data_IF_827359891327
#
_entry.id   IF_827359891327
#
_cell.length_a   1.000
_cell.length_b   1.000
_cell.length_c   1.000
_cell.angle_alpha   90.00
_cell.angle_beta   90.00
_cell.angle_gamma   90.00
#
_symmetry.space_group_name_H-M   'P 1'
#
loop_
_entity.id
_entity.type
_entity.pdbx_description
1 polymer ?
#
# COMPACT_ATOMS: atom_id res chain seq x y z
N UNK A 1 -9.55 -34.16 -12.06
CA UNK A 1 -9.03 -33.68 -10.59
C UNK A 1 -7.63 -32.81 -11.39
N UNK A 2 -8.04 -31.62 -11.90
CA UNK A 2 -7.22 -30.40 -12.20
C UNK A 2 -5.61 -30.56 -11.56
N UNK A 3 -4.57 -30.80 -12.40
CA UNK A 3 -3.13 -31.00 -11.30
C UNK A 3 -2.63 -29.49 -10.62
N UNK A 4 -2.47 -29.77 -9.51
CA UNK A 4 -2.73 -28.47 -8.76
C UNK A 4 -0.79 -27.98 -8.97
N UNK A 5 -0.60 -26.45 -9.76
CA UNK A 5 0.66 -26.23 -9.31
C UNK A 5 1.49 -26.22 -8.76
N UNK A 6 2.52 -26.88 -8.58
CA UNK A 6 3.85 -27.39 -7.91
C UNK A 6 4.23 -26.04 -7.55
N UNK A 7 4.16 -25.07 -6.22
CA UNK A 7 4.76 -23.97 -6.58
C UNK A 7 5.91 -24.44 -5.33
N UNK A 8 7.16 -23.93 -6.06
CA UNK A 8 8.35 -23.75 -4.88
C UNK A 8 8.04 -23.38 -3.95
N UNK A 9 8.65 -23.95 -2.41
CA UNK A 9 8.83 -23.30 -1.09
C UNK A 9 8.87 -21.88 -1.29
N UNK A 10 10.02 -21.73 -2.29
CA UNK A 10 10.39 -20.35 -2.29
C UNK A 10 9.48 -19.01 -2.37
N UNK A 11 8.57 -19.55 -3.24
CA UNK A 11 7.65 -18.65 -3.64
C UNK A 11 6.50 -18.05 -2.16
N UNK A 12 6.29 -19.14 -1.42
CA UNK A 12 5.46 -18.61 -0.32
C UNK A 12 5.88 -18.25 0.72
N UNK A 13 7.80 -18.36 1.26
CA UNK A 13 8.88 -17.46 1.51
C UNK A 13 8.26 -16.14 1.36
N UNK A 14 8.69 -16.25 0.05
CA UNK A 14 8.40 -14.53 -0.26
C UNK A 14 7.65 -14.02 0.03
N UNK A 15 5.93 -14.74 -0.50
CA UNK A 15 4.86 -13.98 -0.40
C UNK A 15 4.80 -14.01 1.09
N UNK A 16 5.05 -14.66 1.82
CA UNK A 16 5.20 -14.27 3.86
C UNK A 16 5.84 -13.08 3.80
N UNK A 17 7.05 -13.07 3.74
CA UNK A 17 7.97 -11.35 3.85
C UNK A 17 7.09 -10.56 2.89
N UNK A 18 6.56 -10.75 1.79
CA UNK A 18 6.12 -9.50 1.38
C UNK A 18 4.81 -9.34 1.62
N UNK A 19 3.93 -10.16 2.97
CA UNK A 19 2.97 -9.52 3.74
C UNK A 19 3.28 -8.81 4.82
N UNK A 20 4.28 -9.19 5.51
CA UNK A 20 4.90 -8.58 6.71
C UNK A 20 5.50 -6.98 6.37
N UNK A 21 6.15 -6.55 4.83
CA UNK A 21 6.37 -5.76 4.31
C UNK A 21 5.84 -4.81 3.87
N UNK A 22 4.30 -5.32 3.49
CA UNK A 22 3.28 -4.28 2.95
C UNK A 22 2.48 -3.91 4.29
N UNK A 23 2.68 -4.97 5.28
CA UNK A 23 1.77 -3.98 6.74
C UNK A 23 2.62 -2.93 7.04
N UNK A 24 3.85 -3.23 7.17
CA UNK A 24 5.10 -1.81 7.69
C UNK A 24 4.97 -1.02 6.60
N UNK A 25 4.45 -1.06 5.47
CA UNK A 25 4.59 0.11 4.24
C UNK A 25 3.14 0.98 4.55
N UNK A 26 2.34 0.07 4.53
CA UNK A 26 0.80 0.52 5.18
C UNK A 26 0.79 1.39 6.55
N UNK A 27 1.58 1.05 6.98
CA UNK A 27 1.51 2.10 8.60
C UNK A 27 2.32 2.70 8.59
N UNK A 28 3.27 3.15 7.51
CA UNK A 28 4.06 4.34 6.96
C UNK A 28 3.29 5.24 6.32
N UNK A 29 2.63 4.48 5.54
CA UNK A 29 1.45 5.42 4.52
C UNK A 29 0.35 5.90 5.65
N UNK A 30 -0.54 5.65 6.44
CA UNK A 30 -1.03 5.52 6.88
C UNK A 30 -0.67 6.62 7.88
N UNK A 31 0.44 6.80 8.44
CA UNK A 31 1.23 8.23 9.44
C UNK A 31 1.54 9.02 8.37
N UNK A 32 2.24 9.04 7.10
CA UNK A 32 1.99 10.22 6.42
C UNK A 32 0.44 10.78 6.51
N UNK A 33 -0.89 10.06 6.34
CA UNK A 33 -1.72 10.39 5.67
C UNK A 33 -2.41 11.54 6.91
N UNK A 34 -2.27 10.69 8.16
CA UNK A 34 -2.45 11.44 9.29
C UNK A 34 -1.82 12.98 9.51
N UNK A 35 -0.65 13.12 9.30
CA UNK A 35 0.14 14.16 8.81
C UNK A 35 -0.54 15.08 7.79
N UNK A 36 -0.85 14.52 6.57
CA UNK A 36 -1.67 15.59 5.72
C UNK A 36 -3.04 16.08 5.98
N UNK A 37 -3.69 15.46 6.34
CA UNK A 37 -4.99 15.62 6.80
C UNK A 37 -4.59 16.66 8.11
N UNK A 38 -4.29 16.33 8.75
CA UNK A 38 -3.81 17.71 9.85
C UNK A 38 -3.64 18.74 9.15
N UNK A 39 -2.42 19.04 8.44
CA UNK A 39 -2.14 20.01 7.30
C UNK A 39 -3.52 20.53 6.69
N UNK A 40 -4.27 19.81 6.57
CA UNK A 40 -4.96 20.30 5.47
C UNK A 40 -6.87 20.69 6.36
N UNK A 41 -6.99 20.78 7.38
CA UNK A 41 -7.46 21.20 8.65
C UNK A 41 -8.57 19.88 8.85
N UNK A 42 -8.22 18.70 8.62
CA UNK A 42 -9.25 17.07 8.83
C UNK A 42 -8.53 16.87 9.90
N UNK A 43 -8.80 17.62 11.17
CA UNK A 43 -8.51 16.73 12.83
C UNK A 43 -8.67 15.64 12.45
N UNK A 44 -8.06 14.80 13.00
CA UNK A 44 -7.51 13.23 13.62
C UNK A 44 -8.91 13.23 14.27
N UNK A 45 -8.98 13.63 15.22
CA UNK A 45 -10.22 13.78 15.79
C UNK A 45 -11.59 14.07 15.48
N UNK A 46 -12.86 13.39 15.27
CA UNK A 46 -14.09 13.68 14.61
C UNK A 46 -14.34 13.60 16.07
N UNK A 47 -15.04 14.75 16.55
CA UNK A 47 -15.79 15.24 18.08
C UNK A 47 -15.35 14.31 18.68
N UNK A 48 -14.15 14.02 18.54
CA UNK A 48 -13.11 13.22 20.28
C UNK A 48 -12.85 11.60 20.05
N UNK A 49 -13.61 10.95 19.15
CA UNK A 49 -13.28 10.00 18.29
C UNK A 49 -12.11 9.75 17.34
N UNK A 50 -10.82 8.65 17.72
CA UNK A 50 -10.00 8.35 16.84
C UNK A 50 -10.71 8.35 15.15
N UNK A 51 -10.33 9.10 14.64
CA UNK A 51 -10.58 8.77 12.64
C UNK A 51 -9.46 7.72 12.12
N UNK A 52 -10.30 7.25 10.87
CA UNK A 52 -8.99 6.50 10.23
C UNK A 52 -8.57 7.29 9.45
N UNK A 53 -7.50 6.57 8.99
CA UNK A 53 -6.54 7.51 7.93
C UNK A 53 -7.19 7.64 6.25
N UNK A 54 -7.65 8.31 5.77
CA UNK A 54 -8.42 8.97 4.51
C UNK A 54 -7.29 8.58 2.99
N UNK A 55 -7.17 7.45 3.49
CA UNK A 55 -5.86 6.91 2.04
C UNK A 55 -6.18 7.50 0.64
N UNK A 56 -7.93 6.48 0.54
CA UNK A 56 -8.22 6.93 -0.99
C UNK A 56 -8.04 8.45 -1.60
N UNK A 57 -8.88 9.15 -0.43
CA UNK A 57 -9.22 10.32 -0.72
C UNK A 57 -7.95 10.91 -1.01
N UNK A 58 -6.93 11.04 0.35
CA UNK A 58 -5.92 11.98 0.27
C UNK A 58 -4.77 11.27 -1.19
N UNK A 59 -4.58 10.31 -1.47
CA UNK A 59 -3.84 10.11 -2.44
C UNK A 59 -4.54 10.30 -4.01
N UNK A 60 -6.04 10.58 -4.03
CA UNK A 60 -6.40 11.18 -5.80
C UNK A 60 -6.47 12.77 -5.04
N UNK A 61 -5.68 13.18 -3.92
CA UNK A 61 -5.63 14.94 -3.83
C UNK A 61 -7.14 15.32 -3.44
N UNK A 62 -8.13 14.08 -3.09
CA UNK A 62 -9.66 14.74 -2.28
C UNK A 62 -9.62 15.58 -0.94
N UNK A 63 -9.64 16.86 -0.99
CA UNK A 63 -9.67 17.61 0.30
C UNK A 63 -8.37 17.31 1.28
N UNK A 64 -7.22 17.48 0.09
CA UNK A 64 -5.77 18.15 0.42
C UNK A 64 -5.49 19.55 0.02
N UNK A 65 -4.09 19.82 1.22
CA UNK A 65 -4.02 21.38 0.99
C UNK A 65 -3.34 20.94 0.12
N UNK A 66 -3.09 22.22 -0.92
CA UNK A 66 -2.20 22.55 -2.01
C UNK A 66 -0.68 23.09 -2.13
N UNK A 67 -0.79 23.69 -0.76
CA UNK A 67 0.94 23.93 -0.38
C UNK A 67 1.98 22.69 -0.85
N UNK A 68 2.55 23.06 -1.08
CA UNK A 68 4.23 22.68 -1.61
C UNK A 68 4.73 21.37 -0.62
N UNK A 69 5.00 21.69 0.94
CA UNK A 69 5.50 20.54 1.49
C UNK A 69 3.97 19.64 1.95
N UNK A 70 2.60 20.03 1.97
CA UNK A 70 1.92 19.14 1.75
C UNK A 70 1.78 18.13 0.86
N UNK A 71 1.50 18.66 -0.71
CA UNK A 71 1.94 17.86 -1.81
C UNK A 71 3.37 16.74 -1.83
N UNK A 72 4.65 17.29 -1.51
CA UNK A 72 5.65 16.49 -0.96
C UNK A 72 5.30 15.35 0.16
N UNK A 73 4.31 15.65 0.95
CA UNK A 73 4.26 14.30 1.85
C UNK A 73 3.05 13.59 1.04
N UNK A 74 1.84 13.98 0.48
CA UNK A 74 1.40 13.28 -0.64
C UNK A 74 2.11 12.38 -1.45
N UNK A 75 2.89 13.34 -2.53
CA UNK A 75 4.24 12.33 -3.17
C UNK A 75 4.78 11.50 -2.60
N UNK A 76 5.13 11.29 -1.47
CA UNK A 76 5.84 10.28 -0.78
C UNK A 76 5.26 9.32 0.08
N UNK A 77 3.63 9.55 0.68
CA UNK A 77 2.72 8.58 0.54
C UNK A 77 2.13 7.73 -0.71
N UNK A 78 2.49 8.55 -1.45
CA UNK A 78 1.88 7.92 -2.82
C UNK A 78 3.11 6.91 -3.44
N UNK A 79 4.05 7.19 -3.18
CA UNK A 79 5.51 6.14 -3.38
C UNK A 79 5.21 4.93 -2.47
N UNK A 80 4.69 4.88 -1.51
CA UNK A 80 4.85 3.98 -0.32
C UNK A 80 3.21 3.20 -1.44
N UNK A 81 2.47 3.14 -1.45
CA UNK A 81 0.98 2.76 -1.85
C UNK A 81 1.57 2.06 -3.44
N UNK A 82 2.32 3.11 -4.26
CA UNK A 82 2.71 1.90 -5.49
C UNK A 82 3.68 1.26 -5.60
N UNK A 83 4.74 1.14 -4.21
CA UNK A 83 5.69 -0.07 -4.10
C UNK A 83 5.17 -1.45 -3.35
N UNK A 84 3.56 -0.68 -2.70
CA UNK A 84 2.44 -2.03 -2.34
C UNK A 84 2.03 -2.75 -3.87
N UNK A 85 1.58 -1.64 -4.66
CA UNK A 85 0.74 -2.37 -5.99
C UNK A 85 1.89 -3.34 -6.37
N UNK A 86 2.97 -2.65 -7.11
CA UNK A 86 3.87 -3.46 -8.26
C UNK A 86 4.79 -4.62 -7.53
N UNK A 87 4.57 -4.35 -5.81
CA UNK A 87 5.17 -5.82 -5.23
C UNK A 87 4.09 -7.03 -5.64
N UNK A 88 2.39 -6.72 -5.30
CA UNK A 88 1.44 -7.66 -6.05
C UNK A 88 1.97 -8.24 -6.99
N UNK A 89 1.82 -7.07 -8.26
CA UNK A 89 2.25 -7.66 -9.47
C UNK A 89 3.42 -8.11 -9.86
N UNK A 90 4.87 -8.30 -9.16
CA UNK A 90 5.47 -9.08 -9.07
C UNK A 90 5.73 -10.16 -8.89
N UNK A 91 4.49 -10.49 -7.46
CA UNK A 91 4.45 -11.88 -7.04
C UNK A 91 2.99 -12.45 -7.69
N UNK A 92 1.83 -11.50 -8.76
CA UNK A 92 1.82 -12.10 -9.70
C UNK A 92 1.99 -12.72 -11.08
N UNK A 93 3.00 -12.11 -11.20
CA UNK A 93 3.78 -11.93 -12.68
C UNK A 93 4.50 -13.47 -12.05
N UNK A 94 5.68 -13.38 -11.16
CA UNK A 94 6.38 -14.93 -10.74
C UNK A 94 4.99 -16.00 -10.89
N UNK A 95 4.09 -15.92 -9.70
CA UNK A 95 3.26 -17.24 -9.70
C UNK A 95 3.04 -17.59 -11.41
N UNK A 96 2.32 -16.36 -12.47
CA UNK A 96 1.73 -16.82 -13.72
C UNK A 96 2.62 -17.68 -14.78
N UNK A 97 4.47 -17.00 -14.64
CA UNK A 97 5.58 -17.58 -14.82
C UNK A 97 5.70 -18.85 -14.50
N UNK A 98 5.85 -19.24 -13.19
CA UNK A 98 5.64 -20.64 -12.58
C UNK A 98 4.69 -21.77 -13.27
N UNK A 99 3.67 -20.83 -13.82
CA UNK A 99 2.33 -21.73 -14.05
C UNK A 99 3.03 -22.13 -15.52
N UNK A 100 3.20 -21.39 -16.05
CA UNK A 100 3.50 -21.80 -18.22
C UNK A 100 4.74 -22.36 -17.80
N UNK A 101 5.98 -22.38 -17.15
CA UNK A 101 6.42 -23.12 -17.25
C UNK A 101 6.96 -24.86 -16.63
N UNK A 102 5.34 -25.01 -16.43
CA UNK A 102 5.15 -26.36 -15.47
C UNK A 102 4.18 -27.01 -16.62
N UNK A 103 3.68 -26.02 -17.92
CA UNK A 103 2.65 -27.07 -18.33
C UNK A 103 3.52 -27.14 -20.21
#
# INVERSE_FOLDING_TARGET
MTPEPDYPVLFFVIAGLWGVATVAVLISAARLCYRIEARSGRPLLKRGLPGYANLVPVAFNVGVARDEETQALRRRMNMRLLVILVGFGFLYLFRWAAGVLSS
#
